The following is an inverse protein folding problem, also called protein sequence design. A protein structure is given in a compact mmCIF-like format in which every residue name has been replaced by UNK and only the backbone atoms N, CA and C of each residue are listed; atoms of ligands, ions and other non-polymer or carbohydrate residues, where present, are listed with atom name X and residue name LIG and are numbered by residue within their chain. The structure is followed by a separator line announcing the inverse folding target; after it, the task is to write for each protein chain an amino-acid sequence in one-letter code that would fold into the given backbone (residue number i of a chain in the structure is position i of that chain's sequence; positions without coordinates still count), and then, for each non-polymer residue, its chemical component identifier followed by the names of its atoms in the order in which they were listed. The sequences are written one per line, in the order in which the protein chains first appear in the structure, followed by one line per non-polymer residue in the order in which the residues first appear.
data_IF_400967370700
#
_entry.id   IF_400967370700
#
_cell.length_a   1.000
_cell.length_b   1.000
_cell.length_c   1.000
_cell.angle_alpha   90.00
_cell.angle_beta   90.00
_cell.angle_gamma   90.00
#
_symmetry.space_group_name_H-M   'P 1'
#
loop_
_entity.id
_entity.type
_entity.pdbx_description
1 polymer ?
#
# COMPACT_ATOMS: atom_id res chain seq x y z
N UNK A 1 7.74 -13.84 13.41
CA UNK A 1 6.55 -13.17 13.36
C UNK A 1 5.22 -14.20 13.74
N UNK A 2 4.22 -13.79 14.16
CA UNK A 2 2.58 -14.36 14.46
C UNK A 2 1.66 -15.06 13.19
N UNK A 3 2.07 -16.31 13.10
CA UNK A 3 1.79 -17.14 12.67
C UNK A 3 -0.09 -17.34 12.47
N UNK A 4 -0.76 -16.91 13.51
CA UNK A 4 -1.87 -16.58 13.32
C UNK A 4 -2.76 -15.39 12.40
N UNK A 5 -1.85 -14.46 12.99
CA UNK A 5 -2.23 -13.13 12.69
C UNK A 5 -2.01 -13.04 11.11
N UNK A 6 -1.11 -13.82 10.44
CA UNK A 6 -0.68 -14.18 9.19
C UNK A 6 -1.49 -14.87 8.26
N UNK A 7 -1.84 -15.99 9.20
CA UNK A 7 -2.95 -16.88 8.48
C UNK A 7 -3.94 -16.18 8.32
N UNK A 8 -4.81 -14.94 9.59
CA UNK A 8 -6.07 -14.47 9.16
C UNK A 8 -6.05 -13.35 8.26
N UNK A 9 -4.93 -12.80 8.06
CA UNK A 9 -4.49 -11.95 6.90
C UNK A 9 -4.78 -12.27 5.29
N UNK A 10 -4.26 -13.29 5.28
CA UNK A 10 -4.40 -14.25 3.95
C UNK A 10 -5.67 -14.80 3.84
N UNK A 11 -6.63 -14.82 4.74
CA UNK A 11 -7.70 -15.39 4.78
C UNK A 11 -8.32 -14.11 4.25
N UNK A 12 -8.53 -13.16 5.13
CA UNK A 12 -9.09 -11.25 4.36
C UNK A 12 -8.89 -11.63 2.84
N UNK A 13 -7.13 -11.78 2.75
CA UNK A 13 -6.98 -10.82 1.17
C UNK A 13 -7.84 -12.16 0.18
N UNK A 14 -7.95 -13.41 0.43
CA UNK A 14 -8.89 -14.62 -0.49
C UNK A 14 -9.74 -13.70 -0.23
N UNK A 15 -10.76 -13.87 0.57
CA UNK A 15 -12.08 -13.20 0.64
C UNK A 15 -12.07 -11.64 -0.06
N UNK A 16 -11.73 -11.19 -0.07
CA UNK A 16 -11.41 -9.66 -0.92
C UNK A 16 -10.78 -9.99 -2.22
N UNK A 17 -10.02 -10.54 -2.86
CA UNK A 17 -9.77 -11.57 -4.14
C UNK A 17 -11.29 -11.79 -4.77
N UNK A 18 -12.11 -12.75 -3.71
CA UNK A 18 -12.99 -13.17 -4.33
C UNK A 18 -14.38 -12.44 -4.63
N UNK A 19 -14.50 -11.48 -3.86
CA UNK A 19 -15.51 -10.13 -3.93
C UNK A 19 -15.08 -9.50 -5.02
N UNK A 20 -14.04 -8.92 -5.20
CA UNK A 20 -13.45 -8.27 -6.72
C UNK A 20 -13.11 -8.99 -8.06
N UNK A 21 -13.63 -10.41 -8.44
CA UNK A 21 -13.78 -11.05 -8.82
C UNK A 21 -12.70 -11.01 -9.89
N UNK A 22 -11.51 -11.24 -8.35
CA UNK A 22 -9.87 -11.56 -9.15
C UNK A 22 -9.67 -12.95 -9.03
N UNK A 23 -10.27 -13.86 -7.92
CA UNK A 23 -10.29 -14.91 -8.06
C UNK A 23 -12.01 -15.97 -8.30
N UNK A 24 -11.60 -16.97 -8.85
CA UNK A 24 -12.81 -17.81 -9.05
C UNK A 24 -13.46 -19.09 -7.47
N UNK A 25 -12.28 -19.13 -7.30
CA UNK A 25 -12.13 -20.11 -6.00
C UNK A 25 -10.84 -19.44 -5.16
N UNK A 26 -11.16 -19.94 -4.07
CA UNK A 26 -9.89 -19.42 -2.36
C UNK A 26 -8.56 -20.14 -3.52
N UNK A 27 -8.73 -21.34 -3.73
CA UNK A 27 -7.59 -22.38 -4.27
C UNK A 27 -6.34 -21.14 -5.29
N UNK A 28 -7.25 -20.63 -5.89
CA UNK A 28 -6.24 -18.83 -7.30
C UNK A 28 -5.67 -18.65 -6.38
N UNK A 29 -5.98 -17.79 -5.29
CA UNK A 29 -4.86 -16.78 -4.53
C UNK A 29 -3.97 -17.84 -4.50
N UNK A 30 -3.15 -18.96 -4.45
CA UNK A 30 -2.06 -19.33 -4.47
C UNK A 30 -1.33 -19.18 -5.48
N UNK A 31 -2.02 -19.09 -6.93
CA UNK A 31 -1.51 -18.54 -8.07
C UNK A 31 -1.12 -16.81 -8.26
N UNK A 32 -1.72 -16.32 -7.50
CA UNK A 32 -1.43 -14.80 -6.91
C UNK A 32 -1.45 -14.34 -5.93
N UNK A 33 -0.17 -14.40 -5.84
CA UNK A 33 0.64 -14.26 -4.53
C UNK A 33 1.07 -12.75 -3.96
N UNK A 34 1.08 -11.75 -5.05
CA UNK A 34 0.72 -9.86 -4.94
C UNK A 34 -0.22 -9.73 -5.04
N UNK A 35 -1.32 -10.45 -5.56
CA UNK A 35 -1.96 -9.20 -6.27
C UNK A 35 -3.85 -9.87 -5.39
N UNK A 36 -5.22 -9.65 -5.30
CA UNK A 36 -4.93 -8.14 -4.40
C UNK A 36 -3.77 -8.07 -3.24
N UNK A 37 -3.47 -7.08 -2.92
CA UNK A 37 -2.69 -6.83 -2.12
C UNK A 37 -3.70 -6.27 -0.29
N UNK A 38 -3.27 -6.65 0.69
CA UNK A 38 -3.65 -6.44 1.79
C UNK A 38 -3.19 -5.30 2.63
N UNK A 39 -4.21 -4.49 2.87
CA UNK A 39 -3.62 -3.30 4.08
C UNK A 39 -5.00 -2.96 5.00
N UNK A 40 -4.41 -2.72 6.20
CA UNK A 40 -5.12 -2.31 7.42
C UNK A 40 -4.46 -0.39 7.22
N UNK A 41 -5.60 0.27 8.08
CA UNK A 41 -5.40 1.32 8.31
C UNK A 41 -5.87 2.14 9.83
N UNK A 42 -5.50 3.23 10.27
CA UNK A 42 -6.23 3.73 11.51
C UNK A 42 -5.81 5.37 11.27
N UNK A 43 -6.12 6.08 12.22
CA UNK A 43 -5.57 7.44 12.25
C UNK A 43 -4.79 7.53 12.82
N UNK A 44 -4.15 9.10 12.63
CA UNK A 44 -2.90 9.70 12.82
C UNK A 44 -2.80 8.74 14.58
N UNK A 45 -1.51 8.44 14.91
CA UNK A 45 -1.20 7.96 16.34
C UNK A 45 0.54 7.73 16.09
N UNK A 46 0.68 8.49 16.80
CA UNK A 46 2.23 8.46 17.48
C UNK A 46 3.01 7.14 17.36
N UNK A 47 4.19 6.49 17.01
CA UNK A 47 4.54 5.52 17.20
C UNK A 47 6.01 5.21 17.02
N UNK A 48 7.15 4.35 17.56
CA UNK A 48 8.37 4.34 17.22
C UNK A 48 8.85 3.53 15.82
N UNK A 49 9.26 3.93 14.62
CA UNK A 49 9.52 3.51 13.70
C UNK A 49 10.53 2.09 13.72
N UNK A 50 11.19 1.67 12.62
CA UNK A 50 11.63 0.41 12.72
C UNK A 50 13.53 0.91 12.52
N UNK A 51 13.59 2.12 12.28
CA UNK A 51 14.78 3.08 12.46
C UNK A 51 15.12 3.61 13.85
N UNK A 52 14.31 3.47 15.00
CA UNK A 52 13.92 3.95 16.15
C UNK A 52 13.89 5.32 16.28
N UNK A 53 13.43 6.27 14.56
CA UNK A 53 12.57 7.42 14.41
C UNK A 53 11.28 7.12 15.13
N UNK A 54 10.91 7.90 16.05
CA UNK A 54 9.38 8.76 16.84
C UNK A 54 8.84 9.48 15.59
N UNK A 55 7.79 8.70 15.22
CA UNK A 55 6.59 9.64 14.32
C UNK A 55 5.68 10.00 15.06
N UNK A 56 5.44 11.69 15.65
CA UNK A 56 4.66 12.23 15.76
C UNK A 56 2.82 11.69 15.66
N UNK A 57 2.01 11.93 15.75
CA UNK A 57 0.44 12.07 15.40
C UNK A 57 0.34 12.86 14.14
N UNK A 58 1.16 14.30 14.55
CA UNK A 58 1.06 15.67 14.02
C UNK A 58 1.87 14.92 12.88
N UNK A 59 3.06 14.58 12.27
CA UNK A 59 4.01 14.31 11.51
C UNK A 59 2.85 13.29 10.52
N UNK A 60 1.73 12.94 10.49
CA UNK A 60 0.83 12.14 9.54
C UNK A 60 -0.38 12.26 9.54
N UNK A 61 -1.05 11.81 8.42
CA UNK A 61 -2.65 12.24 8.43
C UNK A 61 -2.95 10.91 8.80
N UNK A 62 -2.39 9.44 8.42
CA UNK A 62 -3.16 8.10 8.90
C UNK A 62 -1.73 7.21 8.79
N UNK A 63 -1.86 6.04 9.56
CA UNK A 63 -1.01 5.24 9.39
C UNK A 63 -2.04 4.24 8.93
N UNK A 64 -0.23 3.50 7.96
CA UNK A 64 -1.33 2.34 7.15
C UNK A 64 0.13 1.35 6.98
N UNK A 65 -0.55 -0.16 7.18
CA UNK A 65 0.25 -1.11 7.27
C UNK A 65 0.04 -2.05 5.84
N UNK A 66 1.04 -2.49 5.13
CA UNK A 66 0.52 -3.34 4.09
C UNK A 66 1.11 -4.68 4.33
N UNK A 67 0.69 -5.61 3.86
CA UNK A 67 1.40 -7.07 3.36
C UNK A 67 1.30 -7.34 2.20
N UNK A 68 2.78 -8.14 1.90
CA UNK A 68 2.99 -8.25 0.49
C UNK A 68 3.80 -9.70 0.78
N UNK A 69 3.18 -10.95 -0.21
CA UNK A 69 4.20 -12.12 -0.30
C UNK A 69 3.68 -12.68 1.17
N UNK A 70 2.61 -12.34 2.08
CA UNK A 70 2.42 -12.76 3.08
C UNK A 70 3.32 -12.56 4.13
N UNK A 71 3.97 -11.39 4.38
CA UNK A 71 4.82 -11.04 5.64
C UNK A 71 4.38 -9.14 5.50
N UNK A 72 4.12 -8.33 6.71
CA UNK A 72 4.51 -7.31 6.88
C UNK A 72 5.52 -6.73 6.10
N UNK A 73 5.35 -5.80 5.26
CA UNK A 73 6.55 -5.20 4.02
C UNK A 73 7.16 -3.90 5.42
N UNK A 74 8.16 -3.84 5.41
CA UNK A 74 9.44 -3.19 5.74
C UNK A 74 8.87 -1.80 5.72
N UNK A 75 8.62 -1.18 4.64
CA UNK A 75 8.04 0.18 4.09
C UNK A 75 6.56 0.41 4.02
N UNK A 76 6.52 0.51 2.40
CA UNK A 76 5.37 0.05 1.99
C UNK A 76 5.60 0.11 0.17
N UNK A 77 4.78 -0.71 -0.97
CA UNK A 77 5.09 -0.87 -1.53
C UNK A 77 4.68 0.06 -2.75
N UNK A 78 5.44 0.69 -3.86
CA UNK A 78 5.12 1.85 -4.98
C UNK A 78 3.36 1.99 -4.89
N UNK A 79 2.85 0.51 -5.53
CA UNK A 79 1.94 0.29 -6.24
C UNK A 79 0.91 0.30 -5.29
N UNK A 80 0.65 0.05 -3.69
CA UNK A 80 0.08 0.13 -2.89
C UNK A 80 0.11 1.24 -2.20
N UNK A 81 0.98 2.50 -2.76
CA UNK A 81 1.39 4.39 -2.04
C UNK A 81 0.54 4.62 -2.96
N UNK A 82 0.29 4.15 -4.31
CA UNK A 82 -0.81 4.77 -5.01
C UNK A 82 -2.14 4.56 -4.81
N UNK A 83 -2.44 3.28 -4.62
CA UNK A 83 -4.08 3.01 -4.28
C UNK A 83 -4.40 3.86 -2.80
N UNK A 84 -3.34 3.91 -1.70
CA UNK A 84 -3.88 4.83 -0.55
C UNK A 84 -3.31 6.41 -1.04
N UNK A 85 -2.97 7.10 -2.02
CA UNK A 85 -3.51 7.83 -2.52
C UNK A 85 -4.61 8.28 -2.81
N UNK A 86 -4.94 7.25 -4.18
CA UNK A 86 -6.42 7.12 -4.44
C UNK A 86 -7.36 7.55 -3.39
N UNK A 87 -7.45 6.42 -3.06
CA UNK A 87 -8.42 5.99 -1.98
C UNK A 87 -8.89 7.32 -0.74
N UNK A 88 -7.54 7.87 -0.41
CA UNK A 88 -7.55 9.22 0.48
C UNK A 88 -8.39 10.23 -0.62
N UNK A 89 -7.59 10.24 -1.73
CA UNK A 89 -8.42 11.17 -2.48
C UNK A 89 -10.18 11.02 -2.89
N UNK A 90 -10.73 9.20 -2.80
CA UNK A 90 -12.28 9.25 -2.85
C UNK A 90 -12.72 9.78 -1.45
N UNK A 91 -13.55 10.77 -1.38
CA UNK A 91 -14.50 10.81 -0.23
C UNK A 91 -15.31 9.42 0.29
N UNK A 92 -15.01 9.06 1.64
CA UNK A 92 -15.87 8.31 2.48
C UNK A 92 -15.26 6.36 2.39
N UNK A 93 -13.99 6.60 1.36
CA UNK A 93 -13.21 5.37 1.31
C UNK A 93 -12.76 5.14 3.08
N UNK A 94 -12.47 3.87 3.39
CA UNK A 94 -11.76 3.37 5.00
C UNK A 94 -10.71 4.68 4.61
N UNK A 95 -9.59 4.72 3.60
CA UNK A 95 -8.37 5.27 3.63
C UNK A 95 -8.46 7.24 4.01
N UNK A 96 -9.52 7.91 3.02
CA UNK A 96 -10.05 9.01 3.55
C UNK A 96 -10.73 8.81 4.98
N UNK A 97 -11.74 8.11 5.49
CA UNK A 97 -11.72 8.46 6.55
C UNK A 97 -10.75 8.35 8.20
N UNK A 98 -9.67 7.51 7.81
CA UNK A 98 -8.76 7.20 8.54
C UNK A 98 -8.06 8.29 8.17
N UNK A 99 -7.99 9.26 7.12
CA UNK A 99 -7.27 10.24 7.27
C UNK A 99 -7.77 11.85 8.05
N UNK A 100 -8.71 11.32 8.78
CA UNK A 100 -9.49 12.56 8.77
C UNK A 100 -11.07 13.11 7.43
N UNK A 101 -11.12 12.08 6.71
CA UNK A 101 -12.60 12.85 5.63
C UNK A 101 -12.04 13.62 4.52
N UNK A 102 -13.49 14.31 4.09
CA UNK A 102 -13.45 15.29 3.08
C UNK A 102 -12.73 15.13 2.10
N UNK A 103 -12.27 16.15 1.15
CA UNK A 103 -11.36 16.36 -0.09
C UNK A 103 -10.21 16.28 0.41
N UNK A 104 -9.38 15.06 -0.19
CA UNK A 104 -7.83 15.11 -0.01
C UNK A 104 -6.73 15.03 -1.19
N UNK A 105 -6.13 16.25 -1.85
CA UNK A 105 -5.33 16.21 -3.26
C UNK A 105 -4.02 14.64 -2.66
N UNK A 106 -3.41 15.22 -1.37
CA UNK A 106 -2.55 14.49 -0.76
C UNK A 106 -2.85 14.26 0.52
N UNK A 107 -1.64 13.03 1.48
CA UNK A 107 -1.83 12.09 2.48
C UNK A 107 -0.20 11.84 2.77
N UNK A 108 -0.03 12.22 3.68
CA UNK A 108 1.50 11.88 4.37
C UNK A 108 0.75 10.21 5.41
N UNK A 109 1.15 9.35 4.62
CA UNK A 109 0.97 7.97 5.86
C UNK A 109 2.18 7.64 6.65
N UNK A 110 2.22 6.95 7.98
CA UNK A 110 3.09 6.40 8.77
C UNK A 110 2.78 5.27 7.75
N UNK A 111 4.15 4.42 7.32
CA UNK A 111 4.56 2.95 7.39
C UNK A 111 5.61 2.67 8.30
N UNK A 112 6.00 1.23 8.79
CA UNK A 112 6.96 0.51 9.99
C UNK A 112 8.21 1.67 10.07
N UNK A 113 8.96 1.87 8.69
CA UNK A 113 9.90 2.69 8.76
C UNK A 113 9.68 3.97 8.78
N UNK A 114 8.90 4.34 8.87
CA UNK A 114 8.87 6.52 8.71
C UNK A 114 7.67 6.40 8.00
N UNK A 115 7.82 7.47 7.31
CA UNK A 115 6.35 8.40 6.26
C UNK A 115 6.41 8.30 5.12
N UNK A 116 5.54 8.84 4.52
CA UNK A 116 5.34 8.85 2.98
C UNK A 116 4.01 9.50 2.39
N UNK A 117 4.94 10.81 1.82
CA UNK A 117 3.53 11.12 1.20
C UNK A 117 3.64 11.13 -0.26
N UNK A 118 2.19 11.21 -0.70
CA UNK A 118 1.73 10.86 -1.80
C UNK A 118 0.03 11.68 -2.03
N UNK A 119 -0.04 11.57 -3.61
CA UNK A 119 -1.15 12.25 -3.57
C UNK A 119 -1.98 11.64 -5.16
N UNK A 120 -3.20 12.27 -4.93
CA UNK A 120 -3.85 12.05 -6.47
C UNK A 120 -4.94 12.96 -6.63
N UNK A 121 -4.93 12.90 -7.87
CA UNK A 121 -6.45 13.91 -8.57
C UNK A 121 -7.29 13.02 -8.82
N UNK A 122 -8.44 12.98 -7.89
CA UNK A 122 -9.65 11.80 -8.58
C UNK A 122 -11.19 13.06 -8.64
N UNK A 123 -12.16 12.92 -9.91
CA UNK A 123 -12.93 13.59 -9.92
C UNK A 123 -13.86 12.48 -10.05
N UNK A 124 -15.49 12.78 -9.90
CA UNK A 124 -16.80 12.06 -10.07
C UNK A 124 -16.87 12.55 -11.47
N UNK A 125 -17.46 11.73 -12.09
CA UNK A 125 -18.20 12.10 -13.54
C UNK A 125 -18.79 11.23 -13.90
N UNK A 126 -20.66 11.11 -13.91
CA UNK A 126 -22.01 10.40 -14.39
C UNK A 126 -21.78 9.44 -13.51
N UNK A 127 -21.35 9.67 -12.32
CA UNK A 127 -21.35 8.72 -10.79
C UNK A 127 -19.96 7.25 -10.70
N UNK A 128 -19.41 7.76 -11.47
CA UNK A 128 -17.78 6.94 -11.85
C UNK A 128 -16.55 8.16 -11.10
N UNK A 129 -15.58 7.25 -10.64
CA UNK A 129 -14.76 7.94 -9.65
C UNK A 129 -13.76 7.78 -11.30
N UNK A 130 -12.74 9.19 -11.87
CA UNK A 130 -11.93 8.78 -12.26
C UNK A 130 -10.24 9.83 -11.80
N UNK A 131 -9.21 8.83 -11.96
CA UNK A 131 -8.16 9.24 -11.32
C UNK A 131 -7.27 9.88 -12.73
N UNK A 132 -7.29 10.98 -12.58
CA UNK A 132 -6.30 12.01 -13.33
C UNK A 132 -5.13 12.28 -13.38
N UNK A 133 -4.59 12.15 -12.05
CA UNK A 133 -2.90 11.90 -11.49
C UNK A 133 -2.82 10.94 -10.31
N UNK A 134 -1.57 10.46 -10.10
CA UNK A 134 -0.94 10.14 -9.25
C UNK A 134 0.30 10.94 -8.55
N UNK A 135 0.95 11.20 -7.77
CA UNK A 135 2.01 12.02 -7.84
C UNK A 135 2.89 11.05 -6.26
N UNK A 136 3.82 10.88 -6.67
CA UNK A 136 4.61 10.58 -5.37
C UNK A 136 6.17 11.27 -5.57
N UNK A 137 7.39 11.18 -4.85
CA UNK A 137 8.55 11.56 -4.17
C UNK A 137 9.35 10.48 -4.41
N UNK A 138 10.22 10.29 -5.23
CA UNK A 138 11.54 8.88 -4.83
C UNK A 138 12.57 9.40 -5.60
N UNK A 139 13.99 8.80 -4.67
CA UNK A 139 15.07 8.72 -5.42
C UNK A 139 15.85 7.66 -6.25
N UNK A 140 16.77 8.16 -6.53
CA UNK A 140 17.42 6.53 -7.78
C UNK A 140 19.15 7.45 -7.95
N UNK A 141 19.65 6.05 -7.60
CA UNK A 141 21.02 6.30 -7.88
C UNK A 141 21.68 5.04 -8.39
N UNK A 142 22.88 5.00 -9.16
CA UNK A 142 23.33 3.67 -9.56
C UNK A 142 24.25 2.87 -8.71
N UNK A 143 23.92 1.80 -8.08
CA UNK A 143 24.95 1.24 -7.56
C UNK A 143 26.20 0.47 -8.22
N UNK A 144 26.04 0.13 -9.25
CA UNK A 144 27.11 -0.59 -10.12
C UNK A 144 26.50 -0.37 -11.35
N UNK A 145 27.90 -0.05 -12.26
CA UNK A 145 27.65 -0.42 -14.20
C UNK A 145 29.02 -1.30 -14.13
N UNK A 146 28.31 -1.97 -15.11
CA UNK A 146 29.73 -3.43 -15.76
C UNK A 146 28.37 -4.23 -16.42
N UNK A 147 29.24 -5.64 -16.09
CA UNK A 147 28.14 -6.60 -17.56
C UNK A 147 28.06 -7.75 -16.41
N UNK A 148 26.72 -8.45 -16.25
CA UNK A 148 26.57 -9.62 -15.79
C UNK A 148 26.59 -10.62 -16.78
N UNK A 149 27.36 -11.85 -15.83
CA UNK A 149 27.81 -12.93 -16.43
C UNK A 149 26.53 -13.95 -16.44
N UNK A 150 26.41 -14.84 -17.47
CA UNK A 150 25.68 -16.10 -17.04
C UNK A 150 25.96 -17.13 -17.71
N UNK A 151 25.82 -18.52 -17.42
CA UNK A 151 25.56 -19.67 -18.48
C UNK A 151 25.69 -19.63 -20.02
N UNK A 152 26.36 -20.23 -21.00
CA UNK A 152 26.39 -20.33 -22.21
C UNK A 152 25.22 -20.90 -22.71
N UNK A 153 24.63 -21.73 -22.19
CA UNK A 153 23.44 -22.74 -22.80
C UNK A 153 22.21 -21.94 -21.86
N UNK A 154 22.17 -20.86 -21.30
CA UNK A 154 20.39 -20.60 -20.68
C UNK A 154 19.43 -20.07 -21.49
N UNK A 155 20.07 -19.81 -22.91
CA UNK A 155 19.10 -19.08 -24.23
C UNK A 155 19.53 -19.90 -25.41
#
# INVERSE_FOLDING_TARGET
GDQAALRRFEALRIAGGLKMGLFKAPEDAAKSLRAPCIAFVAPATSYMSSSGKTITAEDIDLLVRALSMGKLHHAMMGTASVAIATAAAVPGTLVNLAAGGGERQAVRFGHPSGTLRVGAEARQEDGHWSVTKAIMSRSARILMEGWIRIPGDTF
#
